data_IF_703674354157
#
_entry.id   IF_703674354157
#
_cell.length_a   1.000
_cell.length_b   1.000
_cell.length_c   1.000
_cell.angle_alpha   90.00
_cell.angle_beta   90.00
_cell.angle_gamma   90.00
#
_symmetry.space_group_name_H-M   'P 1'
#
loop_
_entity.id
_entity.type
_entity.pdbx_description
1 polymer ?
#
# COMPACT_ATOMS: atom_id res chain seq x y z
N UNK A 1 -11.68 40.90 38.71
CA UNK A 1 -12.18 40.54 37.56
C UNK A 1 -11.64 39.88 36.49
N UNK A 2 -10.26 40.79 36.20
CA UNK A 2 -9.65 40.22 35.58
C UNK A 2 -8.60 39.43 35.63
N UNK A 3 -8.39 38.32 36.56
CA UNK A 3 -7.97 37.13 36.93
C UNK A 3 -8.87 35.60 36.92
N UNK A 4 -10.10 36.27 37.03
CA UNK A 4 -11.14 35.32 37.01
C UNK A 4 -11.69 35.22 35.33
N UNK A 5 -11.57 36.23 34.56
CA UNK A 5 -11.75 36.25 33.15
C UNK A 5 -10.68 35.23 32.52
N UNK A 6 -9.56 35.26 32.77
CA UNK A 6 -8.14 34.70 32.37
C UNK A 6 -7.97 32.86 32.63
N UNK A 7 -8.56 32.78 33.73
CA UNK A 7 -8.61 31.45 34.16
C UNK A 7 -10.09 30.86 33.94
N UNK A 8 -11.19 31.73 33.68
CA UNK A 8 -12.30 31.06 32.84
C UNK A 8 -12.05 30.81 31.25
N UNK A 9 -11.36 31.65 30.77
CA UNK A 9 -11.02 31.67 29.43
C UNK A 9 -10.14 30.51 29.07
N UNK A 10 -9.26 29.91 30.10
CA UNK A 10 -8.24 29.03 29.64
C UNK A 10 -8.54 27.88 30.28
N UNK A 11 -9.68 27.90 31.18
CA UNK A 11 -10.31 26.41 31.86
C UNK A 11 -11.17 26.08 30.47
N UNK A 12 -11.81 26.74 29.50
CA UNK A 12 -12.66 26.41 28.79
C UNK A 12 -11.87 26.26 27.06
N UNK A 13 -11.39 26.75 26.65
CA UNK A 13 -10.71 26.82 25.62
C UNK A 13 -9.83 25.38 25.49
N UNK A 14 -9.19 25.53 26.71
CA UNK A 14 -8.01 24.09 26.95
C UNK A 14 -8.68 22.94 27.06
N UNK A 15 -9.62 22.68 28.36
CA UNK A 15 -10.42 21.64 28.24
C UNK A 15 -11.45 21.27 26.88
N UNK A 16 -11.93 22.10 26.37
CA UNK A 16 -12.52 21.56 24.93
C UNK A 16 -11.61 21.31 24.02
N UNK A 17 -10.18 22.04 23.75
CA UNK A 17 -9.40 21.40 22.94
C UNK A 17 -8.71 20.44 23.48
N UNK A 18 -8.24 19.66 24.49
CA UNK A 18 -7.73 18.71 25.31
C UNK A 18 -8.78 17.40 24.88
N UNK A 19 -10.19 17.65 24.81
CA UNK A 19 -11.03 16.95 24.51
C UNK A 19 -10.88 16.28 23.03
N UNK A 20 -11.02 17.37 22.41
CA UNK A 20 -10.75 17.51 20.64
C UNK A 20 -9.09 16.32 20.25
N UNK A 21 -8.17 16.76 21.25
CA UNK A 21 -6.60 16.49 21.03
C UNK A 21 -7.17 14.58 21.12
N UNK A 22 -8.00 14.60 22.39
CA UNK A 22 -8.17 12.92 22.89
C UNK A 22 -8.92 12.27 21.87
N UNK A 23 -9.82 12.75 21.15
CA UNK A 23 -10.71 11.99 20.17
C UNK A 23 -9.92 11.85 18.80
N UNK A 24 -8.30 12.63 18.56
CA UNK A 24 -7.80 13.02 17.53
C UNK A 24 -6.82 11.24 18.05
N UNK A 25 -6.11 11.16 18.88
CA UNK A 25 -5.39 10.53 19.68
C UNK A 25 -6.38 9.09 19.71
N UNK A 26 -7.02 8.73 20.04
CA UNK A 26 -8.12 7.34 19.97
C UNK A 26 -8.16 7.00 18.05
N UNK A 27 -8.74 7.91 17.43
CA UNK A 27 -8.38 7.59 15.88
C UNK A 27 -7.56 7.08 15.42
N UNK A 28 -6.03 7.73 15.76
CA UNK A 28 -4.93 7.41 15.77
C UNK A 28 -4.28 6.07 16.23
N UNK A 29 -4.36 6.15 17.56
CA UNK A 29 -4.42 5.09 18.12
C UNK A 29 -4.57 3.76 17.15
N UNK A 30 -5.83 3.81 16.84
CA UNK A 30 -6.68 2.42 15.67
C UNK A 30 -6.17 2.05 14.44
N UNK A 31 -5.44 3.50 14.12
CA UNK A 31 -4.70 3.27 12.43
C UNK A 31 -3.07 2.70 12.12
N UNK A 32 -2.84 2.15 13.71
CA UNK A 32 -1.24 1.68 13.76
C UNK A 32 -0.68 2.70 13.49
N UNK A 33 -0.47 3.90 13.38
CA UNK A 33 0.47 4.65 13.33
C UNK A 33 1.71 4.65 13.82
N UNK A 34 2.85 5.04 13.38
CA UNK A 34 4.37 5.17 14.35
C UNK A 34 3.79 5.33 16.07
N UNK A 35 4.20 4.41 16.89
CA UNK A 35 3.75 4.49 18.35
C UNK A 35 4.57 5.70 18.64
N UNK A 36 5.52 6.30 18.30
CA UNK A 36 6.40 7.67 19.14
C UNK A 36 5.79 8.93 18.45
N UNK A 37 4.62 8.87 17.33
CA UNK A 37 4.18 10.19 17.11
C UNK A 37 2.91 10.12 17.71
N UNK A 38 1.83 9.02 17.89
CA UNK A 38 0.74 8.85 18.55
C UNK A 38 0.82 9.37 20.06
N UNK A 39 2.27 8.83 20.72
CA UNK A 39 2.65 9.17 22.09
C UNK A 39 2.58 11.32 22.41
N UNK A 40 2.93 11.55 21.42
CA UNK A 40 3.23 13.14 21.24
C UNK A 40 2.26 13.64 21.03
N UNK A 41 0.63 13.34 20.53
CA UNK A 41 -0.64 13.60 20.41
C UNK A 41 -0.93 13.33 21.99
N UNK A 42 -0.54 12.14 22.75
CA UNK A 42 -1.32 11.95 24.08
C UNK A 42 -0.68 13.02 25.38
N UNK A 43 0.46 13.34 25.22
CA UNK A 43 1.73 14.21 25.94
C UNK A 43 0.96 15.61 25.92
N UNK A 44 0.91 16.26 24.38
CA UNK A 44 0.63 17.45 24.43
C UNK A 44 -1.05 17.52 24.68
N UNK A 45 -2.22 16.74 24.60
CA UNK A 45 -3.18 16.71 25.33
C UNK A 45 -3.22 16.80 26.15
N UNK A 46 -2.80 15.88 27.12
CA UNK A 46 -2.29 16.19 29.05
C UNK A 46 -1.59 17.20 29.08
N UNK A 47 -0.91 18.20 28.25
CA UNK A 47 -0.44 19.43 28.36
C UNK A 47 -1.46 20.06 28.79
N UNK A 48 -2.21 20.12 27.79
CA UNK A 48 -3.71 21.56 27.60
C UNK A 48 -4.44 20.97 28.76
N UNK A 49 -4.69 20.12 29.03
CA UNK A 49 -5.47 19.51 29.64
C UNK A 49 -4.84 19.52 31.26
N UNK A 50 -3.50 20.11 31.90
CA UNK A 50 -3.02 20.08 32.75
C UNK A 50 -3.20 21.52 32.91
N UNK A 51 -3.38 22.42 31.92
CA UNK A 51 -3.67 24.39 32.07
C UNK A 51 -4.84 24.02 32.05
N UNK A 52 -5.93 23.62 31.35
CA UNK A 52 -7.72 23.40 31.67
C UNK A 52 -8.38 23.10 33.19
N UNK A 53 -7.51 22.19 33.60
CA UNK A 53 -7.86 22.05 34.81
C UNK A 53 -7.37 22.91 36.43
N UNK A 54 -5.67 22.92 36.04
CA UNK A 54 -5.16 24.18 36.93
C UNK A 54 -5.99 25.58 37.28
N UNK A 55 -6.64 25.58 35.46
CA UNK A 55 -7.58 27.43 35.71
C UNK A 55 -8.40 27.12 36.24
N UNK A 56 -9.53 25.62 35.74
CA UNK A 56 -10.76 25.22 36.95
C UNK A 56 -10.38 24.95 38.22
N UNK A 57 -9.21 24.59 38.79
CA UNK A 57 -8.98 24.49 40.31
C UNK A 57 -9.32 25.75 40.58
N UNK A 58 -8.37 26.64 40.45
CA UNK A 58 -8.37 28.02 40.74
C UNK A 58 -9.62 28.88 41.27
N UNK A 59 -10.19 28.31 39.89
CA UNK A 59 -11.53 28.66 39.68
C UNK A 59 -13.02 28.66 41.56
N UNK A 60 -12.37 27.46 41.39
CA UNK A 60 -13.13 26.74 42.33
C UNK A 60 -12.92 27.06 43.89
N UNK A 61 -11.09 27.38 43.62
CA UNK A 61 -10.86 28.20 45.43
C UNK A 61 -11.38 28.79 45.61
N UNK A 62 -11.16 29.81 44.27
CA UNK A 62 -11.81 31.69 44.16
C UNK A 62 -13.07 31.85 44.50
N UNK A 63 -13.96 31.07 43.89
CA UNK A 63 -15.44 31.11 43.65
C UNK A 63 -16.11 30.42 44.63
N UNK A 64 -15.81 29.25 44.31
CA UNK A 64 -16.74 28.29 45.55
C UNK A 64 -16.13 28.27 46.89
N UNK A 65 -14.69 28.25 46.94
CA UNK A 65 -14.50 28.58 48.57
C UNK A 65 -14.16 29.98 49.20
N UNK A 66 -14.45 30.58 48.27
CA UNK A 66 -13.98 32.12 48.44
C UNK A 66 -12.67 32.68 48.86
N UNK A 67 -11.74 31.74 48.55
CA UNK A 67 -10.51 32.19 48.14
C UNK A 67 -10.12 33.19 48.20
N UNK A 68 -8.75 34.50 48.78
CA UNK A 68 -8.39 35.27 47.84
C UNK A 68 -7.10 34.88 46.53
N UNK A 69 -7.02 35.77 46.03
CA UNK A 69 -6.60 35.46 44.76
C UNK A 69 -4.93 35.46 45.21
N UNK A 70 -4.65 36.19 46.02
CA UNK A 70 -3.19 36.09 47.03
C UNK A 70 -3.26 35.03 47.77
N UNK A 71 -3.77 34.09 47.97
CA UNK A 71 -3.66 33.21 48.89
C UNK A 71 -2.52 32.32 48.76
N UNK A 72 -1.69 31.39 49.66
CA UNK A 72 -0.79 30.82 49.30
C UNK A 72 -1.19 29.44 48.57
N UNK A 73 -2.30 28.84 49.55
CA UNK A 73 -3.09 27.76 48.59
C UNK A 73 -2.88 28.11 47.32
N UNK A 74 -3.65 29.19 46.72
CA UNK A 74 -4.44 29.04 45.16
C UNK A 74 -2.79 29.77 44.82
N UNK A 75 -1.61 29.76 45.24
CA UNK A 75 -0.42 30.35 44.16
C UNK A 75 0.33 29.06 43.89
N UNK A 76 0.15 27.86 45.04
CA UNK A 76 0.46 26.69 45.18
C UNK A 76 0.24 25.54 44.26
N UNK A 77 -1.13 25.75 43.98
CA UNK A 77 -1.74 25.11 42.66
C UNK A 77 -1.61 25.24 41.50
N UNK A 78 -1.69 26.49 40.94
CA UNK A 78 -0.78 27.15 40.15
C UNK A 78 0.34 26.89 39.92
N UNK A 79 1.21 26.82 40.45
CA UNK A 79 2.37 26.47 40.59
C UNK A 79 2.65 24.81 40.23
N UNK A 80 2.22 24.49 40.87
CA UNK A 80 1.69 22.62 40.50
C UNK A 80 1.71 22.47 39.17
N UNK A 81 0.45 23.04 38.92
CA UNK A 81 -0.27 22.94 37.16
C UNK A 81 0.81 23.14 36.57
N UNK A 82 1.18 24.50 36.25
CA UNK A 82 1.79 24.93 35.29
C UNK A 82 3.67 24.26 34.82
N UNK A 83 3.94 23.49 36.41
CA UNK A 83 5.29 22.52 36.41
C UNK A 83 4.94 21.17 35.39
N UNK A 84 3.20 20.58 35.85
CA UNK A 84 2.98 20.00 35.68
C UNK A 84 2.58 19.58 33.99
N UNK A 85 2.35 21.28 33.54
CA UNK A 85 2.39 21.54 31.81
C UNK A 85 3.47 21.35 31.10
N UNK A 86 4.71 21.86 32.02
CA UNK A 86 5.76 22.26 30.94
C UNK A 86 6.61 20.82 31.18
N UNK A 87 6.22 19.75 31.97
CA UNK A 87 6.78 18.31 32.04
C UNK A 87 6.19 17.77 30.55
N UNK A 88 5.15 17.69 30.34
CA UNK A 88 3.92 17.16 29.37
C UNK A 88 4.49 17.27 28.28
N UNK A 89 4.87 18.73 28.43
CA UNK A 89 5.22 19.53 26.71
C UNK A 89 6.74 19.43 26.47
N UNK A 90 7.24 18.94 27.28
CA UNK A 90 8.86 18.46 27.28
C UNK A 90 8.78 16.99 26.65
N UNK A 91 7.99 15.85 27.16
CA UNK A 91 7.56 14.40 26.64
C UNK A 91 7.04 14.67 25.46
N UNK A 92 6.37 15.74 24.50
CA UNK A 92 5.84 15.78 24.00
C UNK A 92 6.36 16.07 22.77
N UNK A 93 7.39 16.52 22.92
CA UNK A 93 8.57 17.28 21.22
C UNK A 93 9.48 16.15 20.79
N UNK A 94 9.74 14.74 21.38
CA UNK A 94 10.43 13.88 20.95
C UNK A 94 9.83 13.47 19.42
N UNK A 95 7.99 13.50 19.83
CA UNK A 95 7.11 13.52 18.44
C UNK A 95 7.35 14.18 17.52
N UNK A 96 8.00 15.23 17.83
CA UNK A 96 8.13 16.08 16.77
C UNK A 96 9.03 15.58 15.51
N UNK A 97 8.78 15.13 14.42
CA UNK A 97 9.46 14.62 13.69
C UNK A 97 10.22 15.63 12.71
N UNK A 98 11.82 15.84 12.30
CA UNK A 98 12.91 16.61 12.11
C UNK A 98 14.13 16.15 11.33
N UNK A 99 14.61 16.59 10.42
CA UNK A 99 15.79 15.69 9.82
C UNK A 99 17.15 16.31 10.35
N UNK A 100 16.95 17.27 11.41
CA UNK A 100 18.20 18.09 12.21
C UNK A 100 18.49 17.50 13.11
N UNK A 101 19.78 17.60 13.79
CA UNK A 101 20.27 17.42 15.07
C UNK A 101 19.00 17.81 16.10
N UNK A 102 18.81 16.99 16.74
CA UNK A 102 17.37 17.25 18.22
C UNK A 102 18.26 18.45 19.48
N UNK A 103 17.59 19.09 20.07
CA UNK A 103 18.09 19.72 21.06
C UNK A 103 18.37 18.86 22.32
N UNK A 104 19.52 19.23 23.05
CA UNK A 104 19.61 18.52 24.20
C UNK A 104 19.19 17.99 25.07
N UNK A 105 17.83 18.99 25.61
CA UNK A 105 16.83 18.38 26.17
C UNK A 105 15.72 17.47 25.47
N UNK A 106 15.39 17.41 24.12
CA UNK A 106 14.88 16.49 23.30
C UNK A 106 15.89 15.26 23.33
N UNK A 107 16.99 15.32 22.98
CA UNK A 107 18.38 14.07 23.06
C UNK A 107 18.10 13.63 24.81
N UNK A 108 17.82 14.34 25.63
CA UNK A 108 17.56 13.71 27.19
C UNK A 108 16.35 13.02 26.75
N UNK A 109 15.25 13.58 26.62
CA UNK A 109 14.08 12.87 26.77
C UNK A 109 14.08 11.62 25.62
N UNK A 110 14.75 11.72 24.54
CA UNK A 110 15.04 10.45 23.89
C UNK A 110 15.93 9.29 24.66
N UNK A 111 16.47 9.46 25.04
CA UNK A 111 17.83 8.69 25.51
C UNK A 111 17.42 7.85 26.95
N UNK A 112 16.53 8.29 28.22
CA UNK A 112 16.07 8.30 28.94
C UNK A 112 14.54 7.78 28.66
N UNK A 113 14.21 6.66 29.09
CA UNK A 113 12.64 6.48 28.73
C UNK A 113 12.02 7.37 29.14
N UNK A 114 10.31 7.34 28.95
CA UNK A 114 9.67 7.95 29.32
C UNK A 114 9.38 8.56 30.82
N UNK A 115 9.35 6.93 31.51
CA UNK A 115 9.12 7.02 33.08
C UNK A 115 10.30 7.49 33.71
N UNK A 116 11.64 6.92 33.13
CA UNK A 116 12.61 7.20 33.51
C UNK A 116 13.08 8.97 33.99
N UNK A 117 12.86 9.63 32.70
CA UNK A 117 12.58 11.25 32.76
C UNK A 117 11.16 11.28 33.48
N UNK A 118 10.62 10.92 33.76
CA UNK A 118 9.55 12.01 34.62
C UNK A 118 9.71 11.35 35.89
N UNK A 119 10.03 10.24 36.21
CA UNK A 119 10.73 10.06 37.75
C UNK A 119 12.41 11.37 38.09
N UNK A 120 13.00 10.96 37.17
CA UNK A 120 14.50 12.08 37.37
C UNK A 120 13.62 13.79 36.96
N UNK A 121 12.87 14.31 36.62
CA UNK A 121 12.35 15.75 36.12
C UNK A 121 11.79 15.62 37.13
N UNK A 122 10.83 15.14 38.06
CA UNK A 122 10.47 14.97 39.27
C UNK A 122 10.16 15.36 40.12
N UNK A 123 11.36 14.58 40.48
CA UNK A 123 12.43 14.54 41.38
C UNK A 123 13.39 15.75 41.65
N UNK A 124 13.55 16.33 40.48
CA UNK A 124 14.15 17.87 40.59
C UNK A 124 12.88 18.91 41.07
N UNK A 125 12.07 18.96 40.34
CA UNK A 125 10.86 19.46 40.62
C UNK A 125 10.35 19.50 41.94
N UNK A 126 10.06 18.22 42.84
CA UNK A 126 9.59 17.87 43.69
C UNK A 126 11.15 19.07 45.02
N UNK A 127 12.20 18.73 44.52
CA UNK A 127 13.56 19.26 45.23
C UNK A 127 13.12 21.04 45.36
N UNK A 128 12.99 21.66 44.07
CA UNK A 128 13.41 23.28 43.91
C UNK A 128 11.85 23.21 44.25
N UNK A 129 10.47 23.10 44.40
CA UNK A 129 8.80 22.77 45.08
C UNK A 129 9.61 23.05 46.26
N UNK A 130 10.22 21.98 47.02
CA UNK A 130 10.04 21.98 48.75
C UNK A 130 11.08 23.38 49.11
N UNK A 131 12.26 23.34 48.47
CA UNK A 131 12.99 24.70 48.85
C UNK A 131 12.58 26.41 49.02
N UNK A 132 11.34 26.38 47.54
CA UNK A 132 10.49 27.27 47.65
C UNK A 132 9.59 27.57 48.53
N UNK A 133 8.96 26.22 48.77
CA UNK A 133 8.13 26.26 50.29
C UNK A 133 8.50 26.22 51.30
N UNK A 134 9.82 26.12 51.77
CA UNK A 134 10.18 26.22 52.88
C UNK A 134 10.84 27.50 53.13
N UNK A 135 11.38 28.55 52.34
CA UNK A 135 11.73 29.63 52.58
C UNK A 135 10.84 30.64 52.29
N UNK A 136 9.52 30.15 51.37
CA UNK A 136 7.83 30.86 51.34
C UNK A 136 7.17 31.05 53.03
N UNK A 137 7.34 29.66 53.84
CA UNK A 137 6.40 29.23 54.88
C UNK A 137 7.80 29.80 55.83
N UNK A 138 9.14 30.02 56.01
CA UNK A 138 9.83 30.52 56.82
C UNK A 138 10.09 32.10 56.59
N UNK A 139 9.99 32.77 55.78
CA UNK A 139 10.19 34.43 56.04
C UNK A 139 8.97 34.91 55.22
N UNK A 140 8.04 35.79 56.40
CA UNK A 140 6.60 36.36 56.14
C UNK A 140 6.68 37.85 55.24
N UNK A 141 8.21 38.26 55.11
CA UNK A 141 8.06 39.37 54.13
C UNK A 141 8.61 38.62 53.14
N UNK A 142 8.19 37.99 52.07
CA UNK A 142 8.28 37.70 50.62
C UNK A 142 6.85 37.75 50.25
N UNK A 143 7.21 38.42 49.23
CA UNK A 143 5.78 38.77 48.43
C UNK A 143 5.22 37.15 47.64
N UNK A 144 3.88 37.14 48.12
CA UNK A 144 3.71 35.58 47.10
C UNK A 144 3.62 35.51 45.91
N UNK A 145 3.96 36.55 45.30
CA UNK A 145 4.32 36.43 44.25
C UNK A 145 5.49 35.86 43.45
N UNK A 146 6.67 35.99 44.67
CA UNK A 146 8.10 35.29 44.52
C UNK A 146 7.96 34.01 44.42
N UNK A 147 6.66 33.01 44.51
CA UNK A 147 6.41 31.70 44.65
C UNK A 147 6.67 31.21 43.05
N UNK A 148 6.30 32.28 42.54
CA UNK A 148 6.01 31.80 40.66
C UNK A 148 6.87 31.83 40.31
N UNK A 149 8.36 32.47 40.78
CA UNK A 149 9.72 32.20 40.51
C UNK A 149 10.43 30.98 40.53
N UNK A 150 9.91 29.86 40.68
CA UNK A 150 10.15 28.73 40.58
C UNK A 150 9.77 28.00 39.11
N UNK A 151 8.31 28.58 38.48
CA UNK A 151 8.38 28.55 36.98
C UNK A 151 9.16 29.34 35.77
N UNK A 152 9.74 29.87 36.23
CA UNK A 152 10.63 31.11 35.20
C UNK A 152 11.80 30.18 34.73
N UNK A 153 12.67 29.51 35.15
CA UNK A 153 13.70 28.63 34.58
C UNK A 153 13.18 27.86 33.92
N UNK A 154 12.15 27.25 34.20
CA UNK A 154 11.46 25.67 33.56
C UNK A 154 10.86 26.22 32.43
N UNK A 155 9.48 27.07 32.40
CA UNK A 155 9.08 28.02 31.11
C UNK A 155 10.12 28.46 30.36
N UNK A 156 10.81 29.16 30.57
CA UNK A 156 12.32 29.74 29.74
C UNK A 156 13.12 28.35 28.80
N UNK A 157 13.59 27.65 29.51
CA UNK A 157 13.83 26.34 29.24
C UNK A 157 12.67 25.26 28.21
N UNK A 158 11.41 24.87 28.67
CA UNK A 158 10.76 24.84 27.75
C UNK A 158 10.33 25.36 26.52
N UNK A 159 9.89 27.19 26.63
CA UNK A 159 9.83 27.78 25.27
C UNK A 159 11.03 27.83 24.44
N UNK A 160 12.61 27.77 25.27
CA UNK A 160 13.26 27.36 24.08
C UNK A 160 13.48 25.99 23.50
N UNK A 161 13.06 25.21 24.40
CA UNK A 161 12.84 24.07 23.75
C UNK A 161 12.16 24.29 22.30
N UNK A 162 10.36 24.50 22.54
CA UNK A 162 9.74 24.43 21.49
C UNK A 162 9.85 25.55 20.39
N UNK A 163 10.99 26.22 20.72
CA UNK A 163 11.14 27.49 19.47
C UNK A 163 12.41 26.29 18.90
N UNK A 164 12.52 25.28 19.24
CA UNK A 164 13.97 24.79 18.01
C UNK A 164 12.96 24.01 17.54
N UNK A 165 12.68 22.73 18.46
CA UNK A 165 11.53 21.72 17.86
C UNK A 165 10.41 22.47 16.50
N UNK A 166 9.75 23.51 16.79
CA UNK A 166 8.67 23.76 16.17
C UNK A 166 9.47 24.60 14.55
N UNK A 167 10.48 25.71 14.62
CA UNK A 167 11.11 25.60 13.83
C UNK A 167 11.31 25.09 12.89
N UNK A 168 12.47 23.58 13.37
CA UNK A 168 12.97 22.97 12.22
C UNK A 168 11.93 21.82 11.49
N UNK A 169 10.79 21.39 12.35
CA UNK A 169 9.77 20.84 11.62
C UNK A 169 8.50 21.67 10.94
N UNK A 170 8.41 23.04 11.52
CA UNK A 170 7.98 23.84 10.31
C UNK A 170 9.25 23.69 8.78
N UNK A 171 10.63 24.44 9.21
CA UNK A 171 11.16 24.48 7.96
C UNK A 171 11.11 23.10 7.23
N UNK A 172 11.29 21.84 7.81
CA UNK A 172 11.40 20.60 7.17
C UNK A 172 10.20 20.43 6.23
N UNK A 173 9.05 21.03 6.78
CA UNK A 173 7.69 20.75 6.15
C UNK A 173 7.22 22.03 5.07
N UNK A 174 8.47 22.69 4.65
CA UNK A 174 8.81 23.88 3.68
C UNK A 174 7.36 25.20 4.17
N UNK A 175 6.96 25.28 5.59
CA UNK A 175 6.13 26.50 5.98
C UNK A 175 7.54 27.28 6.52
N UNK A 176 7.92 28.15 6.16
CA UNK A 176 8.85 29.02 5.90
C UNK A 176 8.66 30.27 7.17
N UNK A 177 6.90 30.26 6.64
CA UNK A 177 6.54 31.93 7.45
C UNK A 177 5.93 31.16 8.51
N UNK A 178 5.52 30.28 9.53
CA UNK A 178 5.66 29.66 10.65
C UNK A 178 6.71 30.18 11.57
N UNK A 179 7.87 30.47 10.74
CA UNK A 179 8.99 30.94 11.98
C UNK A 179 8.69 32.31 12.88
N UNK A 180 7.56 33.16 12.28
CA UNK A 180 7.33 34.18 12.75
C UNK A 180 6.73 34.25 14.32
N UNK A 181 5.69 33.00 14.02
CA UNK A 181 4.48 32.77 14.70
C UNK A 181 5.06 31.88 16.00
N UNK A 182 6.31 31.13 15.76
CA UNK A 182 7.11 30.23 16.88
C UNK A 182 7.71 31.49 17.60
N UNK A 183 8.56 32.35 17.12
CA UNK A 183 9.38 32.81 17.34
C UNK A 183 8.42 34.39 18.36
N UNK A 184 7.22 34.41 17.94
CA UNK A 184 6.18 35.74 18.48
C UNK A 184 5.58 34.55 20.26
N UNK A 185 5.85 33.50 19.58
CA UNK A 185 5.24 32.74 21.05
C UNK A 185 6.37 32.46 21.77
N UNK A 186 7.76 32.44 21.60
CA UNK A 186 8.67 32.36 22.67
C UNK A 186 9.03 33.72 23.01
N UNK A 187 8.72 34.74 22.50
CA UNK A 187 8.84 36.03 22.81
C UNK A 187 7.54 36.32 24.31
N UNK A 188 6.23 36.06 23.89
CA UNK A 188 5.11 36.32 24.59
C UNK A 188 5.19 35.46 25.68
N UNK A 189 5.71 34.13 25.98
CA UNK A 189 6.04 33.35 27.18
C UNK A 189 6.76 33.89 27.94
N UNK A 190 8.04 34.55 27.25
CA UNK A 190 9.40 35.54 28.05
C UNK A 190 8.50 36.28 29.05
N UNK A 191 7.80 37.53 28.07
CA UNK A 191 7.03 38.13 28.63
C UNK A 191 6.13 37.90 29.38
N UNK A 192 4.92 36.59 29.31
CA UNK A 192 4.00 36.42 30.23
C UNK A 192 4.72 36.00 31.97
N UNK A 193 5.53 35.31 31.62
CA UNK A 193 6.32 35.17 32.84
C UNK A 193 6.88 35.90 33.89
N UNK A 194 7.86 37.36 32.96
CA UNK A 194 8.10 38.32 33.79
C UNK A 194 7.38 39.02 34.00
N UNK A 195 6.05 39.24 33.43
CA UNK A 195 5.02 40.42 33.81
C UNK A 195 4.57 39.25 35.43
N UNK A 196 4.31 38.03 35.58
CA UNK A 196 3.86 37.21 36.64
C UNK A 196 4.62 37.33 37.92
N UNK A 197 5.78 38.15 37.89
CA UNK A 197 6.80 38.38 39.15
C UNK A 197 6.17 39.16 39.64
N UNK A 198 6.36 40.31 38.86
CA UNK A 198 6.36 42.04 39.54
C UNK A 198 5.45 41.89 40.28
N UNK A 199 5.54 42.22 42.05
CA UNK A 199 4.11 42.58 42.91
C UNK A 199 3.62 43.91 41.87
N UNK A 200 2.43 43.75 42.31
CA UNK A 200 1.53 44.90 41.76
C UNK A 200 2.07 46.18 42.73
N UNK A 201 2.23 46.20 43.93
CA UNK A 201 2.57 47.21 44.82
C UNK A 201 4.08 48.20 44.22
N UNK A 202 4.39 47.44 43.40
CA UNK A 202 5.76 48.28 42.55
C UNK A 202 5.71 49.10 41.74
N UNK A 203 4.24 48.46 40.95
CA UNK A 203 3.95 49.44 39.74
C UNK A 203 2.77 50.35 39.61
N UNK A 204 2.16 50.46 41.00
CA UNK A 204 1.10 51.58 41.62
C UNK A 204 1.59 52.81 41.12
N UNK A 205 3.28 53.23 41.20
CA UNK A 205 4.04 54.55 40.81
C UNK A 205 4.65 54.63 39.39
N UNK A 206 4.10 53.61 38.24
CA UNK A 206 4.54 53.79 37.05
C UNK A 206 3.34 53.47 36.11
N UNK A 207 2.50 52.80 35.93
CA UNK A 207 1.43 52.45 35.74
C UNK A 207 0.02 52.41 36.15
N UNK A 208 -1.37 52.60 35.78
CA UNK A 208 -2.68 52.65 36.43
C UNK A 208 -2.71 50.81 36.46
N UNK A 209 -3.20 50.17 37.88
CA UNK A 209 -3.13 49.06 38.24
C UNK A 209 -4.08 47.96 37.25
N UNK A 210 -5.07 48.58 36.66
CA UNK A 210 -5.95 47.98 35.71
C UNK A 210 -5.47 48.20 34.45
N UNK A 211 -4.76 48.69 33.93
CA UNK A 211 -4.04 48.18 32.26
C UNK A 211 -2.64 47.43 32.91
N UNK A 212 -2.07 47.40 33.91
CA UNK A 212 -1.51 46.32 34.12
C UNK A 212 -1.83 45.12 34.23
N UNK A 213 -3.17 44.96 35.20
CA UNK A 213 -4.32 43.91 35.15
C UNK A 213 -4.16 43.26 33.88
N UNK A 214 -4.52 44.30 33.08
CA UNK A 214 -5.13 43.81 31.44
C UNK A 214 -3.98 43.47 30.19
N UNK A 215 -2.82 44.19 30.53
CA UNK A 215 -1.84 43.76 29.72
C UNK A 215 -1.23 42.27 30.54
N UNK A 216 -1.40 41.97 31.37
CA UNK A 216 -0.97 40.66 32.13
C UNK A 216 -2.24 39.55 31.42
N UNK A 217 -3.49 39.63 31.71
CA UNK A 217 -4.28 38.52 31.60
C UNK A 217 -4.01 38.45 29.58
N UNK A 218 -4.05 39.77 28.93
CA UNK A 218 -4.04 40.07 27.34
C UNK A 218 -2.48 38.67 26.91
N UNK A 219 -1.54 39.58 27.64
CA UNK A 219 -0.43 38.66 27.09
C UNK A 219 -0.46 36.85 27.92
N UNK A 220 -1.26 36.71 28.70
CA UNK A 220 -0.94 35.32 29.55
C UNK A 220 -2.74 34.75 28.79
N UNK A 221 -3.46 35.29 27.87
CA UNK A 221 -4.23 34.62 26.96
C UNK A 221 -3.37 34.28 25.60
N UNK A 222 -2.98 35.50 24.81
CA UNK A 222 -2.73 35.53 23.82
C UNK A 222 -0.88 34.16 23.52
N UNK A 223 -0.61 33.73 24.41
CA UNK A 223 0.76 32.87 24.46
C UNK A 223 0.12 30.99 23.88
N UNK A 224 -1.31 31.19 25.52
CA UNK A 224 -1.65 29.60 25.38
C UNK A 224 -2.41 29.77 24.50
N UNK A 225 -3.58 30.70 23.80
CA UNK A 225 -3.94 30.35 22.01
C UNK A 225 -3.20 30.20 20.95
N UNK A 226 -2.34 30.94 21.26
CA UNK A 226 -1.41 30.73 20.09
C UNK A 226 -0.06 29.16 20.35
N UNK A 227 -0.22 29.11 20.88
CA UNK A 227 0.54 27.68 21.62
C UNK A 227 -0.70 26.89 20.88
N UNK A 228 -1.98 26.50 21.36
CA UNK A 228 -2.92 25.39 20.86
C UNK A 228 -2.87 26.04 19.44
N UNK A 229 -2.80 27.02 19.02
CA UNK A 229 -3.45 26.97 17.40
C UNK A 229 -1.82 26.45 16.55
N UNK A 230 -0.74 27.00 17.15
CA UNK A 230 0.89 26.26 16.16
C UNK A 230 0.75 25.10 16.45
N UNK A 231 -0.13 24.39 17.72
CA UNK A 231 0.03 22.90 17.63
C UNK A 231 -0.75 22.17 16.70
N UNK A 232 -1.92 22.82 16.63
CA UNK A 232 -3.16 22.02 16.00
C UNK A 232 -2.88 22.39 14.82
N UNK A 233 -1.66 23.53 13.68
CA UNK A 233 -1.14 23.21 12.64
C UNK A 233 -0.32 22.15 12.51
N UNK A 234 0.71 22.20 13.54
CA UNK A 234 1.34 20.90 13.50
C UNK A 234 1.05 19.65 13.17
N UNK A 235 -0.18 19.14 14.04
CA UNK A 235 -0.93 18.31 14.27
C UNK A 235 -1.60 17.89 12.70
N UNK A 236 -2.14 18.63 12.03
CA UNK A 236 -2.84 18.84 10.80
C UNK A 236 -2.02 18.62 9.52
N UNK A 237 -0.26 19.58 9.76
CA UNK A 237 0.56 19.11 8.66
C UNK A 237 0.85 18.20 8.44
N UNK A 238 0.95 16.95 9.79
CA UNK A 238 1.79 15.76 9.82
C UNK A 238 0.57 15.07 9.34
N UNK A 239 -0.72 15.01 9.57
CA UNK A 239 -1.51 14.34 8.86
C UNK A 239 -1.42 14.37 7.54
N UNK A 240 -1.19 15.69 6.58
CA UNK A 240 -1.52 16.10 5.33
C UNK A 240 -0.28 15.39 5.15
N UNK A 241 0.70 15.56 5.62
CA UNK A 241 2.10 14.99 4.86
C UNK A 241 2.20 13.23 4.73
N UNK A 242 1.37 12.68 6.18
CA UNK A 242 1.43 11.26 5.90
C UNK A 242 0.62 10.21 5.32
N UNK A 243 -0.45 11.38 4.83
CA UNK A 243 -1.66 11.49 4.01
C UNK A 243 -1.06 10.92 2.58
N UNK A 244 -0.24 11.98 2.09
CA UNK A 244 0.06 12.71 0.94
C UNK A 244 1.43 10.78 0.92
N UNK A 245 2.26 10.89 1.67
CA UNK A 245 3.34 9.97 1.64
C UNK A 245 2.50 8.26 1.30
N UNK A 246 1.80 8.34 2.13
CA UNK A 246 0.46 6.83 1.62
C UNK A 246 0.25 6.73 0.14
N UNK A 247 -0.36 8.25 -0.42
CA UNK A 247 -0.71 8.46 -1.54
C UNK A 247 0.16 7.90 -2.37
N UNK A 248 1.40 8.62 -2.67
CA UNK A 248 2.92 8.26 -3.09
C UNK A 248 2.76 6.79 -3.19
N UNK A 249 3.35 5.85 -1.88
CA UNK A 249 3.30 4.57 -1.59
C UNK A 249 2.49 3.74 -2.54
N UNK A 250 1.19 3.79 -2.36
CA UNK A 250 0.13 3.64 -3.08
C UNK A 250 0.17 3.46 -4.63
N UNK A 251 0.39 4.93 -4.91
CA UNK A 251 0.77 5.07 -6.30
C UNK A 251 1.77 4.02 -6.96
N UNK A 252 3.26 4.22 -6.41
CA UNK A 252 4.35 3.39 -6.06
C UNK A 252 3.81 1.85 -6.33
N UNK A 253 3.16 1.57 -5.67
CA UNK A 253 2.82 -0.16 -5.69
C UNK A 253 1.82 -0.15 -7.31
N UNK A 254 1.19 0.42 -7.21
CA UNK A 254 -0.21 0.45 -8.92
C UNK A 254 1.17 0.12 -10.08
N UNK A 255 2.45 1.48 -9.99
CA UNK A 255 2.42 1.21 -11.32
C UNK A 255 3.57 0.24 -11.33
N UNK A 256 3.96 -0.20 -10.18
CA UNK A 256 4.61 -1.79 -10.14
C UNK A 256 4.14 -2.80 -10.83
N UNK A 257 2.48 -3.04 -10.45
CA UNK A 257 1.94 -4.22 -10.81
C UNK A 257 1.03 -3.79 -11.98
N UNK A 258 0.82 -2.55 -12.71
CA UNK A 258 0.87 -1.87 -14.06
C UNK A 258 2.13 -2.73 -14.47
N UNK A 259 3.37 -2.79 -14.71
CA UNK A 259 4.01 -2.72 -15.76
C UNK A 259 4.37 -4.39 -15.28
N UNK A 260 4.32 -4.94 -14.65
CA UNK A 260 4.11 -6.34 -14.49
C UNK A 260 3.69 -7.28 -15.23
N UNK A 261 1.61 -6.27 -15.24
CA UNK A 261 0.88 -7.10 -16.15
C UNK A 261 1.26 -6.66 -18.13
N UNK A 262 1.51 -5.28 -17.86
CA UNK A 262 1.86 -5.06 -19.26
C UNK A 262 3.08 -5.88 -19.67
N UNK A 263 4.06 -6.68 -18.82
CA UNK A 263 5.14 -7.52 -19.34
C UNK A 263 4.08 -8.81 -19.75
N UNK A 264 3.61 -8.92 -19.06
CA UNK A 264 2.86 -10.34 -18.67
C UNK A 264 1.99 -10.42 -20.32
N UNK A 265 0.67 -9.50 -20.31
CA UNK A 265 0.57 -9.52 -21.58
C UNK A 265 1.23 -9.60 -23.04
N UNK A 266 2.35 -8.94 -22.87
CA UNK A 266 3.08 -8.97 -24.33
C UNK A 266 4.06 -10.26 -24.61
N UNK A 267 4.11 -11.21 -23.03
CA UNK A 267 4.54 -12.13 -23.55
C UNK A 267 3.16 -13.19 -23.54
N UNK A 268 2.25 -13.09 -23.46
CA UNK A 268 0.91 -13.55 -23.41
C UNK A 268 0.20 -13.47 -25.25
N UNK A 269 0.83 -11.91 -25.65
CA UNK A 269 1.05 -11.69 -27.21
C UNK A 269 1.64 -12.21 -27.98
N UNK A 270 3.26 -12.61 -27.46
CA UNK A 270 3.91 -13.29 -28.59
C UNK A 270 3.65 -14.44 -28.30
N UNK A 271 3.15 -15.38 -27.90
CA UNK A 271 2.97 -16.34 -27.65
C UNK A 271 1.21 -16.91 -28.44
N UNK A 272 0.44 -15.44 -28.46
CA UNK A 272 -0.41 -16.21 -29.48
C UNK A 272 0.24 -16.12 -31.03
N UNK A 273 1.38 -14.64 -30.70
CA UNK A 273 1.30 -15.09 -31.98
C UNK A 273 1.91 -15.80 -33.14
N UNK A 274 2.95 -16.67 -31.95
CA UNK A 274 3.59 -18.18 -32.58
C UNK A 274 2.45 -19.19 -32.55
N UNK A 275 1.68 -19.33 -31.49
CA UNK A 275 0.61 -20.59 -31.65
C UNK A 275 -0.20 -20.24 -32.64
N UNK A 276 -0.29 -19.02 -33.43
CA UNK A 276 -1.21 -18.81 -34.43
C UNK A 276 -0.39 -19.17 -36.20
N UNK A 277 1.39 -18.65 -35.73
CA UNK A 277 1.84 -19.18 -37.54
C UNK A 277 2.04 -20.86 -37.41
N UNK A 278 1.87 -21.79 -35.72
CA UNK A 278 1.94 -22.82 -35.78
C UNK A 278 1.23 -23.51 -36.39
N UNK A 279 -0.49 -22.85 -36.08
CA UNK A 279 -1.87 -23.43 -36.62
C UNK A 279 -1.21 -23.18 -38.71
N UNK A 280 -1.15 -22.17 -38.69
CA UNK A 280 -1.23 -22.00 -40.36
C UNK A 280 0.10 -22.83 -40.77
N UNK A 281 1.14 -23.10 -40.26
CA UNK A 281 1.82 -24.30 -40.37
C UNK A 281 1.46 -25.40 -40.88
N UNK A 282 0.41 -25.86 -39.61
CA UNK A 282 0.43 -26.92 -39.64
C UNK A 282 -1.03 -27.56 -40.34
N UNK A 283 -1.80 -26.09 -40.73
CA UNK A 283 -2.87 -26.17 -41.32
C UNK A 283 -2.28 -26.91 -43.90
N UNK A 284 -1.23 -25.62 -43.78
CA UNK A 284 -0.69 -26.05 -44.93
C UNK A 284 0.15 -27.27 -45.21
N UNK A 285 0.58 -28.05 -44.07
CA UNK A 285 1.21 -29.42 -43.73
C UNK A 285 -0.05 -30.57 -44.05
N UNK A 286 -0.90 -30.34 -43.80
CA UNK A 286 -2.61 -31.13 -43.92
C UNK A 286 -2.75 -31.13 -45.16
N UNK A 287 -3.26 -29.49 -45.71
CA UNK A 287 -3.46 -29.81 -47.39
C UNK A 287 -2.71 -30.07 -47.91
N UNK A 288 -0.96 -30.15 -47.96
CA UNK A 288 -0.21 -30.96 -48.83
C UNK A 288 0.02 -32.65 -48.64
N UNK A 289 -0.29 -33.27 -47.52
CA UNK A 289 -0.48 -34.47 -47.09
C UNK A 289 -1.92 -34.93 -47.76
N UNK A 290 -3.31 -34.19 -47.95
CA UNK A 290 -4.58 -34.61 -47.97
C UNK A 290 -4.13 -35.17 -49.91
N UNK A 291 -3.29 -33.85 -50.58
CA UNK A 291 -2.61 -33.63 -51.47
C UNK A 291 -2.17 -35.22 -52.36
N UNK A 292 -1.24 -35.24 -51.36
CA UNK A 292 -0.09 -36.53 -51.69
C UNK A 292 -1.21 -37.63 -51.80
N UNK A 293 -2.02 -37.91 -50.54
CA UNK A 293 -2.90 -39.22 -50.30
C UNK A 293 -3.94 -39.07 -51.71
N UNK A 294 -4.29 -38.38 -52.11
CA UNK A 294 -5.26 -37.98 -53.47
C UNK A 294 -4.98 -38.48 -54.59
N UNK A 295 -3.03 -38.28 -54.68
CA UNK A 295 -2.37 -38.57 -56.33
C UNK A 295 -2.18 -39.72 -56.05
N UNK A 296 -1.99 -40.04 -54.55
CA UNK A 296 -1.48 -41.89 -54.66
C UNK A 296 -2.78 -42.74 -54.60
N UNK A 297 -3.78 -42.22 -54.53
CA UNK A 297 -5.25 -42.51 -54.83
C UNK A 297 -5.46 -43.11 -56.25
N UNK A 298 -5.09 -41.46 -56.99
CA UNK A 298 -5.24 -42.01 -58.65
C UNK A 298 -4.35 -42.62 -58.94
N UNK A 299 -3.08 -42.56 -58.69
CA UNK A 299 -1.53 -43.92 -59.15
C UNK A 299 -2.43 -45.34 -58.48
N UNK A 300 -3.13 -45.38 -57.70
CA UNK A 300 -3.44 -46.78 -57.17
C UNK A 300 -4.74 -47.57 -57.98
N UNK A 301 -4.81 -46.31 -58.42
CA UNK A 301 -6.84 -46.89 -59.49
C UNK A 301 -6.32 -48.40 -60.68
N UNK A 302 -6.52 -49.26 -60.53
CA UNK A 302 -6.22 -49.97 -61.58
C UNK A 302 -7.43 -50.24 -62.23
N UNK A 303 -6.73 -49.34 -63.88
CA UNK A 303 -8.57 -49.35 -64.84
C UNK A 303 -7.68 -50.39 -65.65
N UNK A 304 -8.53 -51.52 -66.08
CA UNK A 304 -8.44 -52.25 -66.62
C UNK A 304 -9.43 -52.33 -68.12
N UNK A 305 -8.91 -52.45 -69.47
CA UNK A 305 -9.11 -52.56 -69.90
C UNK A 305 -10.73 -53.78 -70.58
N UNK A 306 -11.62 -53.44 -70.88
CA UNK A 306 -12.97 -53.94 -71.10
C UNK A 306 -12.44 -56.06 -71.86
N UNK A 307 -11.01 -55.03 -72.60
CA UNK A 307 -10.87 -56.91 -73.14
C UNK A 307 -10.06 -57.58 -72.19
N UNK A 308 -9.34 -56.85 -71.52
CA UNK A 308 -8.68 -57.56 -70.26
C UNK A 308 -9.36 -57.71 -68.98
N UNK A 309 -10.27 -57.33 -69.07
CA UNK A 309 -11.60 -57.66 -67.99
C UNK A 309 -12.18 -59.08 -68.52
N UNK A 310 -12.97 -59.38 -69.82
CA UNK A 310 -12.71 -60.31 -70.35
C UNK A 310 -11.96 -61.40 -70.53
N UNK A 311 -10.33 -61.27 -70.73
CA UNK A 311 -9.62 -62.41 -70.37
C UNK A 311 -9.69 -62.76 -69.32
N UNK A 312 -9.81 -61.80 -68.34
CA UNK A 312 -9.70 -61.64 -66.67
C UNK A 312 -10.94 -63.23 -66.20
N UNK A 313 -12.17 -62.36 -66.33
CA UNK A 313 -13.29 -63.63 -66.60
C UNK A 313 -13.33 -64.97 -67.09
N UNK A 314 -12.91 -65.21 -68.36
CA UNK A 314 -12.63 -66.09 -69.10
C UNK A 314 -11.46 -66.93 -68.17
N UNK A 315 -10.54 -66.43 -67.46
CA UNK A 315 -9.57 -67.10 -66.91
C UNK A 315 -10.26 -67.63 -65.64
N UNK A 316 -11.08 -66.55 -64.77
CA UNK A 316 -11.92 -67.02 -63.92
C UNK A 316 -12.35 -68.23 -63.61
N UNK A 317 -13.40 -68.13 -64.79
CA UNK A 317 -14.26 -69.47 -65.39
C UNK A 317 -13.83 -71.04 -65.23
N UNK A 318 -12.98 -71.23 -65.80
CA UNK A 318 -11.95 -72.35 -66.63
C UNK A 318 -11.00 -72.20 -66.54
N UNK A 319 -10.03 -71.22 -65.71
CA UNK A 319 -8.51 -71.72 -66.11
C UNK A 319 -8.03 -72.40 -64.99
N UNK A 320 -8.77 -73.07 -64.20
CA UNK A 320 -7.97 -74.15 -62.67
C UNK A 320 -8.18 -75.27 -64.13
N UNK A 321 -9.34 -75.74 -64.91
CA UNK A 321 -9.72 -76.79 -65.72
C UNK A 321 -8.86 -76.69 -67.22
N UNK A 322 -8.50 -75.06 -67.72
CA UNK A 322 -8.51 -75.30 -69.04
C UNK A 322 -6.67 -75.03 -68.92
N UNK A 323 -6.14 -74.99 -70.38
CA UNK A 323 -4.72 -74.21 -70.68
C UNK A 323 -5.18 -73.09 -71.55
N UNK A 324 -4.14 -71.90 -71.24
CA UNK A 324 -4.06 -70.66 -71.66
C UNK A 324 -4.40 -70.83 -73.35
N UNK A 325 -3.54 -72.02 -73.73
CA UNK A 325 -4.18 -72.63 -74.78
C UNK A 325 -5.52 -72.49 -75.68
N UNK A 326 -6.82 -73.46 -74.72
CA UNK A 326 -7.81 -73.85 -74.67
C UNK A 326 -8.92 -72.95 -74.51
N UNK A 327 -8.26 -71.41 -73.69
CA UNK A 327 -8.99 -70.60 -73.39
C UNK A 327 -8.75 -69.68 -74.45
N UNK A 328 -7.60 -69.57 -74.92
CA UNK A 328 -7.29 -69.16 -76.32
C UNK A 328 -8.28 -69.34 -77.64
N UNK A 329 -8.62 -70.20 -77.87
CA UNK A 329 -9.27 -71.50 -78.65
C UNK A 329 -10.96 -70.98 -78.72
N UNK A 330 -10.85 -71.56 -77.55
CA UNK A 330 -12.82 -71.05 -76.63
C UNK A 330 -13.10 -69.17 -76.95
N UNK A 331 -12.40 -68.48 -76.30
CA UNK A 331 -12.25 -67.06 -76.69
C UNK A 331 -11.71 -66.98 -78.44
N UNK A 332 -11.89 -67.66 -79.38
CA UNK A 332 -11.49 -67.13 -80.72
C UNK A 332 -10.31 -66.20 -81.23
N UNK A 333 -9.56 -66.52 -80.19
CA UNK A 333 -7.97 -65.29 -80.33
C UNK A 333 -6.63 -66.46 -80.36
N UNK A 334 -6.13 -65.57 -80.91
CA UNK A 334 -4.38 -66.66 -81.24
C UNK A 334 -3.86 -66.58 -79.50
N UNK A 335 -3.22 -67.91 -79.48
CA UNK A 335 -2.66 -68.05 -78.20
C UNK A 335 -1.44 -66.72 -78.19
N UNK A 336 -0.95 -66.50 -78.87
CA UNK A 336 -0.02 -64.88 -78.52
C UNK A 336 -0.70 -64.20 -78.23
N UNK A 337 -1.83 -63.82 -78.68
CA UNK A 337 -2.88 -62.59 -78.19
C UNK A 337 -3.60 -63.08 -77.31
N UNK A 338 -4.01 -63.89 -76.86
CA UNK A 338 -4.35 -64.31 -75.60
C UNK A 338 -2.87 -63.71 -74.11
N UNK A 339 -2.27 -64.54 -74.90
CA UNK A 339 -0.34 -64.16 -74.10
C UNK A 339 0.02 -63.22 -73.58
N UNK A 340 -0.03 -61.83 -74.73
CA UNK A 340 0.17 -60.72 -74.69
C UNK A 340 -0.78 -60.07 -73.58
N UNK A 341 -2.04 -60.21 -73.88
CA UNK A 341 -3.31 -59.78 -72.77
C UNK A 341 -3.02 -60.10 -71.26
N UNK A 342 -2.50 -61.45 -71.28
CA UNK A 342 -2.15 -61.65 -70.21
C UNK A 342 -1.03 -61.46 -69.36
N UNK A 343 0.17 -61.37 -69.86
CA UNK A 343 1.46 -60.43 -69.49
C UNK A 343 1.06 -58.76 -69.12
N UNK A 344 0.32 -58.01 -70.38
CA UNK A 344 -0.11 -56.53 -69.59
C UNK A 344 -0.84 -56.47 -68.50
N UNK A 345 -2.02 -57.32 -67.78
CA UNK A 345 -2.45 -57.82 -67.31
C UNK A 345 -1.42 -57.94 -66.17
N UNK A 346 -0.51 -59.01 -65.60
CA UNK A 346 0.13 -59.19 -64.93
C UNK A 346 0.85 -57.81 -64.63
N UNK A 347 1.44 -57.11 -65.82
CA UNK A 347 2.19 -55.94 -65.32
C UNK A 347 1.04 -54.30 -64.48
N UNK A 348 -0.14 -54.63 -65.07
CA UNK A 348 -0.72 -54.13 -64.61
C UNK A 348 -1.31 -53.99 -62.90
N UNK A 349 -0.64 -55.64 -62.52
CA UNK A 349 -1.24 -55.85 -61.35
C UNK A 349 -0.10 -56.01 -60.45
N UNK A 350 0.97 -56.01 -60.97
CA UNK A 350 2.30 -56.11 -60.60
C UNK A 350 2.56 -57.76 -60.04
N UNK A 351 1.69 -58.84 -61.17
CA UNK A 351 1.69 -60.27 -60.97
C UNK A 351 3.30 -60.52 -61.31
N UNK A 352 4.08 -60.85 -59.97
CA UNK A 352 5.36 -62.19 -61.29
C UNK A 352 5.73 -63.35 -60.34
N UNK A 353 6.24 -64.21 -61.08
CA UNK A 353 6.62 -65.52 -60.59
C UNK A 353 6.01 -66.69 -60.76
N UNK A 354 5.93 -68.03 -60.29
CA UNK A 354 5.64 -69.32 -61.09
C UNK A 354 3.78 -69.53 -61.05
N UNK A 355 3.40 -68.67 -59.85
CA UNK A 355 2.19 -69.05 -59.71
C UNK A 355 1.10 -67.96 -60.23
N UNK A 356 2.27 -67.43 -61.36
CA UNK A 356 0.89 -66.11 -61.43
C UNK A 356 -0.34 -66.18 -62.54
N UNK A 357 -0.47 -67.72 -62.80
CA UNK A 357 -1.71 -67.96 -63.04
C UNK A 357 -3.23 -68.29 -62.04
N UNK A 358 -3.26 -68.75 -60.40
CA UNK A 358 -3.98 -68.65 -59.91
C UNK A 358 -4.33 -67.08 -59.06
N UNK A 359 -3.07 -66.46 -58.71
CA UNK A 359 -3.09 -65.00 -58.88
C UNK A 359 -3.97 -64.49 -59.39
N UNK A 360 -4.41 -64.61 -60.93
CA UNK A 360 -4.63 -63.39 -61.89
C UNK A 360 -6.80 -64.53 -61.60
N UNK A 361 -6.72 -65.43 -61.68
CA UNK A 361 -7.91 -66.71 -61.18
C UNK A 361 -8.18 -65.64 -59.84
N UNK A 362 -7.75 -65.78 -59.08
CA UNK A 362 -8.04 -64.93 -57.50
C UNK A 362 -8.57 -63.49 -57.57
N UNK A 363 -7.98 -62.80 -58.50
CA UNK A 363 -7.98 -61.81 -58.78
C UNK A 363 -9.34 -61.33 -59.11
N UNK A 364 -9.64 -61.94 -60.43
CA UNK A 364 -10.77 -62.20 -61.27
C UNK A 364 -12.00 -62.22 -60.13
N UNK A 365 -12.03 -63.46 -59.62
CA UNK A 365 -13.33 -63.87 -58.39
C UNK A 365 -13.31 -62.98 -57.52
N UNK A 366 -12.22 -62.08 -56.69
CA UNK A 366 -12.54 -61.18 -55.85
C UNK A 366 -13.17 -59.79 -56.49
N UNK A 367 -12.53 -59.21 -57.78
CA UNK A 367 -13.37 -58.32 -58.24
C UNK A 367 -14.44 -58.74 -59.21
N UNK A 368 -14.72 -59.47 -59.00
CA UNK A 368 -16.27 -59.96 -59.77
C UNK A 368 -16.30 -59.61 -61.14
N UNK A 369 -15.14 -60.28 -61.45
CA UNK A 369 -15.15 -59.79 -62.87
C UNK A 369 -15.53 -60.91 -63.95
N UNK A 370 -16.14 -62.62 -63.26
CA UNK A 370 -17.18 -63.51 -64.24
C UNK A 370 -18.09 -62.82 -64.64
N UNK A 371 -18.46 -61.88 -64.41
CA UNK A 371 -19.82 -60.71 -65.16
C UNK A 371 -19.22 -60.91 -66.74
N UNK A 372 -18.00 -60.72 -66.76
CA UNK A 372 -17.30 -60.31 -68.16
C UNK A 372 -17.02 -61.93 -68.99
N UNK A 373 -17.21 -62.78 -68.13
CA UNK A 373 -16.98 -63.90 -68.76
C UNK A 373 -17.69 -64.14 -70.61
N UNK A 374 -17.13 -64.70 -71.88
CA UNK A 374 -17.70 -65.10 -72.47
C UNK A 374 -17.94 -66.49 -72.48
N UNK A 375 -17.14 -67.14 -72.09
CA UNK A 375 -17.16 -68.97 -72.07
C UNK A 375 -17.73 -69.13 -70.87
N UNK A 376 -19.31 -69.77 -71.03
CA UNK A 376 -19.36 -70.41 -70.19
C UNK A 376 -19.12 -72.45 -69.58
N UNK A 377 -18.55 -72.61 -68.66
CA UNK A 377 -18.51 -73.83 -68.27
C UNK A 377 -20.32 -74.75 -68.28
N UNK A 378 -20.29 -75.26 -69.48
CA UNK A 378 -21.23 -76.60 -69.09
C UNK A 378 -20.95 -77.61 -68.57
N UNK A 379 -21.57 -77.95 -67.30
CA UNK A 379 -21.72 -78.81 -66.54
C UNK A 379 -21.94 -79.94 -67.36
N UNK A 380 -21.55 -80.67 -68.33
CA UNK A 380 -21.81 -82.18 -68.65
C UNK A 380 -22.47 -83.07 -67.37
N UNK A 381 -23.91 -83.22 -67.55
CA UNK A 381 -24.51 -84.39 -66.91
C UNK A 381 -25.69 -84.15 -68.59
#
# INVERSE_FOLDING_TARGET
MHFILENSVTAIACLITAFVIQRIYHKEKQRKDPMRTVDGIKWFGLAIWAWGIGALVNLVLIYGLRMQITDKIVIYFGVLFSLVNSLFILLSLPSIEHYKRRNIIVRMVERFSEREFSIFFGGILMMITFVFIMASYNNQAISNSFIWGIDIPISVVVAFSLLNELKEAFINRKMKFMYLPCFALFLLIIVAVTLRIIPQNQIDQIVSPEFWALVRVTTALSYKILFILLFSILLYSWKFLSEKELKESTIGKLEGEKKKLVKEIRQLRIANESHLSTIDMLQKKRREAIEKVRDLEKATRIVLSDRQKEVLGNLGVCGSDKSYTEIAEAMRISVDGFQAHIYQIKKILNISGAGGKEQLIAFAVEHNLLEHATISLKSDE
#
